data_IF_038547143279
#
_entry.id   IF_038547143279
#
_cell.length_a   1.000
_cell.length_b   1.000
_cell.length_c   1.000
_cell.angle_alpha   90.00
_cell.angle_beta   90.00
_cell.angle_gamma   90.00
#
_symmetry.space_group_name_H-M   'P 1'
#
loop_
_entity.id
_entity.type
_entity.pdbx_description
1 polymer ?
#
# COMPACT_ATOMS: atom_id res chain seq x y z
N UNK A 1 5.25 -11.56 -1.61
CA UNK A 1 3.78 -11.29 -2.44
C UNK A 1 2.78 -11.27 -1.27
N UNK A 2 1.94 -9.84 -1.14
CA UNK A 2 1.09 -9.61 -0.41
C UNK A 2 0.25 -11.01 0.16
N UNK A 3 0.25 -11.23 1.66
CA UNK A 3 -0.99 -12.22 2.22
C UNK A 3 -1.95 -11.52 1.90
N UNK A 4 -3.05 -12.35 2.80
CA UNK A 4 -4.60 -12.35 2.68
C UNK A 4 -4.91 -11.02 3.21
N UNK A 5 -4.02 -10.52 4.61
CA UNK A 5 -4.19 -9.53 5.32
C UNK A 5 -4.23 -7.95 4.38
N UNK A 6 -3.00 -8.41 4.31
CA UNK A 6 -2.54 -6.97 3.05
C UNK A 6 -3.64 -6.76 2.30
N UNK A 7 -3.68 -7.96 1.35
CA UNK A 7 -5.02 -7.59 0.48
C UNK A 7 -6.57 -7.21 0.65
N UNK A 8 -6.68 -7.80 1.86
CA UNK A 8 -8.26 -6.74 2.62
C UNK A 8 -7.79 -5.71 3.07
N UNK A 9 -6.84 -5.26 3.77
CA UNK A 9 -6.54 -3.84 3.89
C UNK A 9 -6.82 -2.90 2.28
N UNK A 10 -6.08 -3.43 1.58
CA UNK A 10 -6.13 -2.48 0.50
C UNK A 10 -7.74 -2.46 -0.31
N UNK A 11 -8.37 -3.71 -0.06
CA UNK A 11 -9.91 -4.06 -0.11
C UNK A 11 -10.29 -3.00 0.10
N UNK A 12 -10.58 -2.94 1.64
CA UNK A 12 -11.49 -2.29 3.13
C UNK A 12 -11.07 -0.85 2.35
N UNK A 13 -9.98 -0.46 1.69
CA UNK A 13 -9.09 1.18 1.14
C UNK A 13 -10.00 1.52 0.18
N UNK A 14 -9.95 0.57 -0.76
CA UNK A 14 -10.79 0.46 -2.09
C UNK A 14 -12.13 0.81 -1.76
N UNK A 15 -13.10 0.31 -1.15
CA UNK A 15 -14.20 0.43 -0.52
C UNK A 15 -14.94 1.76 0.13
N UNK A 16 -14.18 1.56 0.72
CA UNK A 16 -14.57 3.05 1.60
C UNK A 16 -14.19 4.29 0.69
N UNK A 17 -12.77 4.48 -0.19
CA UNK A 17 -12.99 5.79 -1.76
C UNK A 17 -13.77 5.06 -2.74
N UNK A 18 -14.83 4.44 -2.90
CA UNK A 18 -15.22 3.63 -4.15
C UNK A 18 -14.81 3.45 -5.30
N UNK A 19 -13.56 3.04 -4.88
CA UNK A 19 -12.99 2.62 -6.12
C UNK A 19 -12.95 1.36 -7.04
N UNK A 20 -12.60 1.49 -8.86
CA UNK A 20 -13.87 0.38 -9.23
C UNK A 20 -13.14 -0.75 -9.24
N UNK A 21 -11.64 -1.27 -8.82
CA UNK A 21 -11.03 -2.53 -8.98
C UNK A 21 -9.66 -2.47 -7.96
N UNK A 22 -9.17 -3.18 -7.33
CA UNK A 22 -7.97 -3.07 -6.56
C UNK A 22 -7.06 -2.47 -7.40
N UNK A 23 -6.97 -2.82 -8.83
CA UNK A 23 -5.74 -2.61 -9.56
C UNK A 23 -5.87 -0.54 -9.64
N UNK A 24 -7.36 0.06 -9.44
CA UNK A 24 -7.23 1.13 -9.61
C UNK A 24 -6.94 1.64 -8.01
N UNK A 25 -6.93 1.15 -6.69
CA UNK A 25 -6.42 1.36 -5.66
C UNK A 25 -5.37 1.22 -5.81
N UNK A 26 -4.78 0.41 -6.04
CA UNK A 26 -3.18 -0.26 -5.41
C UNK A 26 -2.41 1.21 -6.52
N UNK A 27 -2.90 1.46 -7.73
CA UNK A 27 -2.63 2.73 -8.25
C UNK A 27 -2.91 4.63 -8.21
N UNK A 28 -3.86 4.47 -7.32
CA UNK A 28 -3.85 5.68 -6.50
C UNK A 28 -3.17 6.07 -5.23
N UNK A 29 -2.95 4.57 -4.42
CA UNK A 29 -1.72 4.48 -3.27
C UNK A 29 -0.38 4.73 -3.63
N UNK A 30 -0.09 4.43 -4.94
CA UNK A 30 1.17 4.95 -5.48
C UNK A 30 1.33 5.63 -5.74
N UNK A 31 0.23 6.82 -6.24
CA UNK A 31 0.30 8.17 -7.31
C UNK A 31 0.06 9.17 -5.74
N UNK A 32 -0.38 8.50 -4.62
CA UNK A 32 -0.01 9.30 -3.31
C UNK A 32 0.76 9.17 -2.40
N UNK A 33 1.89 8.58 -2.65
CA UNK A 33 3.44 7.91 -2.30
C UNK A 33 4.10 8.64 -2.81
N UNK A 34 4.03 8.45 -4.08
CA UNK A 34 5.51 8.91 -5.46
C UNK A 34 5.02 11.02 -5.30
N UNK A 35 4.30 11.46 -4.56
CA UNK A 35 3.83 12.89 -4.21
C UNK A 35 3.48 13.42 -3.23
N UNK A 36 4.00 13.01 -2.24
CA UNK A 36 4.59 13.09 -0.70
C UNK A 36 5.43 13.38 -0.94
N UNK A 37 5.92 14.61 0.12
CA UNK A 37 7.29 15.19 0.68
C UNK A 37 7.56 14.18 1.96
N UNK A 38 6.83 13.25 2.57
CA UNK A 38 6.57 13.14 3.90
C UNK A 38 7.81 11.86 4.03
N UNK A 39 8.02 11.45 2.95
CA UNK A 39 9.16 10.14 3.20
C UNK A 39 10.56 10.75 3.00
N UNK A 40 11.57 10.13 3.99
CA UNK A 40 12.71 9.45 3.26
C UNK A 40 13.34 8.93 2.37
N UNK A 41 14.64 8.63 2.48
CA UNK A 41 15.15 7.47 1.62
C UNK A 41 15.39 6.47 2.36
N UNK A 42 14.34 5.43 1.30
CA UNK A 42 13.62 4.32 1.80
C UNK A 42 15.50 3.23 2.64
N UNK A 43 15.17 2.16 3.56
CA UNK A 43 16.53 1.48 3.53
C UNK A 43 16.98 0.51 2.71
N UNK A 44 17.78 0.63 2.29
CA UNK A 44 18.97 -0.82 1.46
C UNK A 44 18.69 -2.05 1.92
N UNK A 45 18.77 -1.98 3.38
CA UNK A 45 19.17 -3.42 3.46
C UNK A 45 17.81 -3.92 4.10
N UNK A 46 16.38 -3.15 4.47
CA UNK A 46 15.30 -3.91 5.12
C UNK A 46 14.99 -4.97 4.25
N UNK A 47 14.73 -6.35 4.91
CA UNK A 47 14.11 -7.39 4.93
C UNK A 47 12.52 -6.68 4.18
N UNK A 48 11.80 -7.68 2.99
CA UNK A 48 10.72 -7.80 2.19
C UNK A 48 9.37 -7.57 3.35
N UNK A 49 9.78 -8.10 4.49
CA UNK A 49 8.73 -7.83 5.57
C UNK A 49 8.42 -6.73 6.49
N UNK A 50 9.67 -6.19 6.35
CA UNK A 50 9.42 -4.80 6.96
C UNK A 50 8.39 -3.58 6.44
N UNK A 51 8.46 -3.80 4.48
CA UNK A 51 7.36 -3.06 3.58
C UNK A 51 5.99 -3.70 3.54
N UNK A 52 5.54 -4.42 5.03
CA UNK A 52 4.44 -4.71 4.77
C UNK A 52 3.06 -3.65 5.18
N UNK A 53 1.74 -3.68 4.52
CA UNK A 53 1.49 -2.82 4.51
C UNK A 53 0.28 -2.73 6.19
N UNK A 54 -0.07 -3.87 6.61
CA UNK A 54 -0.43 -4.02 8.20
C UNK A 54 0.66 -4.08 9.34
N UNK A 55 -0.01 -3.98 10.39
CA UNK A 55 1.51 -4.19 11.67
C UNK A 55 0.79 -5.57 12.46
N UNK A 56 0.18 -5.98 11.94
CA UNK A 56 -0.08 -7.40 12.07
C UNK A 56 1.27 -8.62 11.14
#
# INVERSE_FOLDING_TARGET
MLDLEELKAIDDWRFENRLPSRAAAIRELIRRGLNTDEFGEPPTDAASGEFRVTDE
#
